data_IF_901888300013
#
_entry.id   IF_901888300013
#
_cell.length_a   1.000
_cell.length_b   1.000
_cell.length_c   1.000
_cell.angle_alpha   90.00
_cell.angle_beta   90.00
_cell.angle_gamma   90.00
#
_symmetry.space_group_name_H-M   'P 1'
#
loop_
_entity.id
_entity.type
_entity.pdbx_description
1 polymer ?
#
# COMPACT_ATOMS: atom_id res chain seq x y z
N UNK A 1 27.02 -3.27 -2.17
CA UNK A 1 26.79 -4.88 -2.69
C UNK A 1 25.66 -4.97 -1.63
N UNK A 2 25.13 -6.02 -2.10
CA UNK A 2 23.91 -6.55 -1.28
C UNK A 2 24.35 -7.93 -1.33
N UNK A 3 23.67 -8.29 0.12
CA UNK A 3 23.87 -9.97 0.36
C UNK A 3 22.67 -10.29 0.50
N UNK A 4 22.21 -11.76 0.09
CA UNK A 4 21.41 -12.52 0.09
C UNK A 4 21.24 -13.37 1.22
N UNK A 5 20.36 -13.82 2.13
CA UNK A 5 19.98 -14.51 3.15
C UNK A 5 18.95 -14.70 3.47
N UNK A 6 18.28 -15.55 4.47
CA UNK A 6 16.82 -15.51 5.35
C UNK A 6 16.88 -15.51 6.42
N UNK A 7 15.76 -14.70 6.99
CA UNK A 7 15.57 -14.25 8.09
C UNK A 7 15.05 -15.89 8.95
N UNK A 8 15.39 -16.45 10.25
CA UNK A 8 14.97 -17.31 10.61
C UNK A 8 15.13 -16.52 12.27
N UNK A 9 13.90 -16.39 12.40
CA UNK A 9 13.08 -15.45 13.85
C UNK A 9 14.08 -14.58 14.25
N UNK A 10 15.41 -14.45 14.96
CA UNK A 10 16.10 -13.40 15.58
C UNK A 10 17.45 -13.74 14.69
N UNK A 11 17.79 -14.46 13.60
CA UNK A 11 18.90 -14.93 13.16
C UNK A 11 18.81 -14.31 11.43
N UNK A 12 19.77 -13.47 11.20
CA UNK A 12 19.76 -13.60 9.60
C UNK A 12 20.87 -14.35 8.80
N UNK A 13 20.39 -15.55 8.29
CA UNK A 13 21.59 -16.34 7.51
C UNK A 13 21.51 -16.12 6.32
N UNK A 14 23.18 -15.89 6.31
CA UNK A 14 23.07 -15.50 4.65
C UNK A 14 23.83 -16.65 3.81
N UNK A 15 23.23 -16.44 2.32
CA UNK A 15 23.28 -17.60 1.48
C UNK A 15 25.03 -17.66 1.15
N UNK A 16 25.74 -16.46 1.73
CA UNK A 16 27.39 -16.71 0.63
C UNK A 16 28.07 -16.22 2.20
N UNK A 17 29.24 -16.20 2.78
CA UNK A 17 30.02 -16.15 3.82
C UNK A 17 30.47 -14.36 3.28
N UNK A 18 30.64 -13.78 4.58
CA UNK A 18 31.09 -12.33 4.12
C UNK A 18 32.49 -11.81 3.91
N UNK A 19 33.13 -11.48 3.62
CA UNK A 19 34.62 -11.49 3.00
C UNK A 19 34.45 -10.08 4.26
N UNK A 20 34.06 -10.23 5.24
CA UNK A 20 34.37 -9.21 6.85
C UNK A 20 35.62 -10.10 7.46
N UNK A 21 36.45 -8.86 7.80
CA UNK A 21 37.02 -10.01 8.91
C UNK A 21 36.01 -9.99 10.40
N UNK A 22 36.68 -11.30 11.24
CA UNK A 22 36.25 -11.45 12.03
C UNK A 22 35.84 -10.17 13.22
N UNK A 23 34.89 -10.02 13.84
CA UNK A 23 34.88 -8.55 14.41
C UNK A 23 33.97 -7.41 13.90
N UNK A 24 34.01 -7.65 12.54
CA UNK A 24 33.24 -6.55 11.70
C UNK A 24 31.93 -6.19 12.22
N UNK A 25 31.78 -4.86 12.87
CA UNK A 25 30.58 -4.51 13.43
C UNK A 25 29.56 -4.42 11.98
N UNK A 26 28.31 -4.10 12.05
CA UNK A 26 27.79 -4.30 10.39
C UNK A 26 26.23 -3.63 11.32
N UNK A 27 25.72 -2.87 10.72
CA UNK A 27 24.15 -1.89 11.20
C UNK A 27 23.40 -3.02 9.98
N UNK A 28 22.48 -3.26 10.15
CA UNK A 28 21.12 -3.52 9.54
C UNK A 28 19.99 -2.45 9.83
N UNK A 29 19.47 -2.29 8.36
CA UNK A 29 18.47 -1.38 8.14
C UNK A 29 17.42 -2.08 7.70
N UNK A 30 16.20 -2.59 8.50
CA UNK A 30 15.42 -2.99 8.09
C UNK A 30 13.95 -2.13 7.67
N UNK A 31 13.93 -1.98 6.42
CA UNK A 31 12.71 -1.12 5.79
C UNK A 31 11.30 -1.61 5.67
N UNK A 32 10.48 -1.30 6.57
CA UNK A 32 8.92 -1.48 6.57
C UNK A 32 8.86 -1.74 5.01
N UNK A 33 7.69 -2.43 5.26
CA UNK A 33 6.89 -2.54 3.76
C UNK A 33 5.97 -1.22 3.13
N UNK A 34 6.57 -0.88 2.00
CA UNK A 34 6.13 0.25 1.87
C UNK A 34 4.51 0.30 1.78
N UNK A 35 3.91 0.77 2.22
CA UNK A 35 2.43 0.93 1.93
C UNK A 35 2.37 0.91 0.31
N UNK A 36 1.41 0.70 -0.23
CA UNK A 36 1.22 0.27 -1.53
C UNK A 36 1.04 2.01 -2.67
N UNK A 37 1.34 2.85 -3.25
CA UNK A 37 1.04 4.01 -3.80
C UNK A 37 0.15 4.15 -3.98
N UNK A 38 -0.70 5.20 -3.90
CA UNK A 38 -2.18 5.22 -3.57
C UNK A 38 -2.72 5.52 -5.38
N UNK A 39 -3.70 5.10 -5.35
CA UNK A 39 -5.17 4.53 -6.27
C UNK A 39 -3.90 3.70 -7.23
N UNK A 40 -2.72 2.60 -6.84
CA UNK A 40 -1.99 1.77 -7.38
C UNK A 40 -3.30 0.14 -7.49
N UNK A 41 -2.85 -0.65 -8.62
CA UNK A 41 -3.92 -1.72 -8.77
C UNK A 41 -3.53 -2.68 -7.52
N UNK A 42 -2.16 -2.38 -7.23
CA UNK A 42 -2.08 -3.49 -5.72
C UNK A 42 -2.73 -2.61 -4.26
N UNK A 43 -2.71 -1.34 -4.63
CA UNK A 43 -3.70 -0.64 -3.29
C UNK A 43 -5.02 -0.92 -3.25
N UNK A 44 -5.64 -1.28 -4.50
CA UNK A 44 -7.23 -1.34 -5.33
C UNK A 44 -7.57 -3.27 -4.60
N UNK A 45 -6.20 -4.02 -4.95
CA UNK A 45 -6.30 -5.56 -4.81
C UNK A 45 -6.81 -5.84 -3.14
N UNK A 46 -5.41 -5.00 -2.29
CA UNK A 46 -5.80 -5.01 -0.82
C UNK A 46 -6.84 -4.53 0.08
N UNK A 47 -8.23 -3.98 -0.82
CA UNK A 47 -9.47 -3.66 -0.20
C UNK A 47 -10.69 -4.25 -0.83
N UNK A 48 -10.05 -4.98 -1.99
CA UNK A 48 -11.23 -5.82 -2.53
C UNK A 48 -11.72 -6.75 -1.38
N UNK A 49 -13.02 -6.49 -1.12
CA UNK A 49 -13.95 -7.42 -0.23
C UNK A 49 -13.06 -7.06 1.26
N UNK A 50 -12.83 -6.16 1.43
CA UNK A 50 -12.30 -5.88 3.17
C UNK A 50 -14.08 -4.94 3.57
N UNK A 51 -14.85 -4.73 3.13
CA UNK A 51 -15.61 -3.89 3.38
C UNK A 51 -16.56 -4.62 3.78
N UNK A 52 -17.43 -4.18 4.74
CA UNK A 52 -18.41 -4.97 5.39
C UNK A 52 -19.68 -4.41 4.99
N UNK A 53 -20.44 -5.12 5.08
CA UNK A 53 -22.38 -4.58 4.04
C UNK A 53 -22.39 -2.76 4.82
N UNK A 54 -22.34 -3.05 6.04
CA UNK A 54 -22.42 -1.56 6.99
C UNK A 54 -21.45 -0.31 6.81
N UNK A 55 -20.03 -0.43 6.58
CA UNK A 55 -19.13 0.23 6.16
C UNK A 55 -19.52 0.71 4.51
N UNK A 56 -20.30 -0.26 3.83
CA UNK A 56 -20.32 0.13 2.40
C UNK A 56 -21.67 0.97 2.28
N UNK A 57 -22.05 0.64 3.44
CA UNK A 57 -24.11 1.38 3.36
C UNK A 57 -23.59 2.68 3.98
N UNK A 58 -22.68 3.07 4.80
CA UNK A 58 -22.28 4.48 5.27
C UNK A 58 -21.64 5.41 4.40
N UNK A 59 -20.84 4.86 3.58
CA UNK A 59 -19.92 5.31 1.86
C UNK A 59 -21.28 5.70 1.50
N UNK A 60 -22.18 4.82 0.81
CA UNK A 60 -23.42 5.68 0.26
C UNK A 60 -24.00 6.36 0.86
N UNK A 61 -24.32 6.00 1.87
CA UNK A 61 -25.60 7.45 2.38
C UNK A 61 -24.50 8.76 2.35
N UNK A 62 -23.11 8.57 2.70
CA UNK A 62 -22.42 9.64 3.09
C UNK A 62 -22.20 10.77 1.27
N UNK A 63 -22.27 9.61 0.40
CA UNK A 63 -22.52 10.23 -0.91
C UNK A 63 -23.36 10.87 -1.69
N UNK A 64 -24.46 9.94 -0.85
CA UNK A 64 -25.91 10.61 -1.35
C UNK A 64 -26.02 11.98 -0.91
N UNK A 65 -25.78 12.42 0.39
CA UNK A 65 -26.30 13.36 1.26
C UNK A 65 -25.01 14.48 0.87
N UNK A 66 -23.64 14.91 0.54
CA UNK A 66 -22.73 15.44 1.03
C UNK A 66 -22.01 15.72 -0.33
N UNK A 67 -21.61 14.46 -1.46
CA UNK A 67 -20.99 14.55 -2.96
C UNK A 67 -22.34 15.00 -3.89
N UNK A 68 -21.59 16.99 -3.98
CA UNK A 68 -22.45 17.13 -5.51
C UNK A 68 -22.95 16.45 -6.29
N UNK A 69 -24.00 16.03 -6.53
CA UNK A 69 -24.51 15.37 -7.55
C UNK A 69 -23.90 15.87 -8.97
N UNK A 70 -23.63 15.57 -10.40
CA UNK A 70 -23.41 16.14 -11.48
C UNK A 70 -24.60 16.33 -11.97
N UNK A 71 -24.99 17.83 -12.37
CA UNK A 71 -25.94 18.33 -12.90
C UNK A 71 -25.24 18.14 -14.52
N UNK A 72 -26.22 17.64 -15.36
CA UNK A 72 -26.27 16.98 -16.20
C UNK A 72 -26.94 18.56 -17.21
N UNK A 73 -27.85 18.62 -16.88
CA UNK A 73 -28.76 20.33 -17.47
C UNK A 73 -27.43 21.34 -17.47
N UNK A 74 -26.60 21.53 -16.40
CA UNK A 74 -25.73 22.52 -16.52
C UNK A 74 -24.39 22.43 -17.67
N UNK A 75 -24.26 20.94 -17.76
CA UNK A 75 -23.03 20.41 -19.07
C UNK A 75 -23.53 20.53 -19.90
N UNK A 76 -24.81 20.50 -20.77
CA UNK A 76 -25.44 20.67 -21.97
C UNK A 76 -25.87 22.15 -22.15
N UNK A 77 -25.58 23.17 -21.65
CA UNK A 77 -25.29 25.13 -21.73
C UNK A 77 -24.45 25.19 -22.26
N UNK A 78 -22.97 24.51 -22.35
CA UNK A 78 -22.00 25.54 -22.62
C UNK A 78 -21.10 24.76 -24.18
N UNK A 79 -22.24 23.84 -25.04
CA UNK A 79 -21.69 23.12 -25.72
C UNK A 79 -22.40 24.16 -27.16
N UNK A 80 -23.10 25.05 -27.26
CA UNK A 80 -24.12 26.24 -27.79
C UNK A 80 -23.22 27.17 -27.84
#
# INVERSE_FOLDING_TARGET
MGYKGIVRGNVIELDESLPFPEGTRVDVAVAPEQTPRKNSPQAWLQLAGTLTEEEGEASLRFIREHVRRVDWEMWKQRQE
#
